data_IF_585633946462
#
_entry.id   IF_585633946462
#
_cell.length_a   1.000
_cell.length_b   1.000
_cell.length_c   1.000
_cell.angle_alpha   90.00
_cell.angle_beta   90.00
_cell.angle_gamma   90.00
#
_symmetry.space_group_name_H-M   'P 1'
#
loop_
_entity.id
_entity.type
_entity.pdbx_description
1 polymer ?
#
# COMPACT_ATOMS: atom_id res chain seq x y z
N UNK A 1 15.92 -22.67 -8.19
CA UNK A 1 17.18 -21.52 -7.78
C UNK A 1 18.28 -21.49 -8.94
N UNK A 2 18.47 -22.48 -9.89
CA UNK A 2 18.90 -22.73 -11.09
C UNK A 2 18.24 -22.36 -11.66
N UNK A 3 17.09 -22.40 -12.82
CA UNK A 3 16.56 -21.65 -13.44
C UNK A 3 16.35 -20.09 -13.69
N UNK A 4 15.85 -19.71 -12.37
CA UNK A 4 16.13 -18.03 -12.02
C UNK A 4 17.16 -17.34 -12.29
N UNK A 5 18.12 -18.16 -11.72
CA UNK A 5 19.84 -17.98 -12.38
C UNK A 5 20.20 -17.81 -13.78
N UNK A 6 19.71 -18.75 -14.50
CA UNK A 6 19.65 -19.23 -16.05
C UNK A 6 18.64 -17.46 -16.59
N UNK A 7 17.77 -17.41 -16.22
CA UNK A 7 16.91 -16.21 -16.24
C UNK A 7 17.64 -14.92 -16.10
N UNK A 8 18.37 -14.61 -14.76
CA UNK A 8 19.18 -13.93 -14.26
C UNK A 8 18.39 -12.33 -14.18
N UNK A 9 16.97 -12.56 -14.53
CA UNK A 9 16.32 -11.40 -13.89
C UNK A 9 14.71 -12.02 -12.56
N UNK A 10 14.45 -10.99 -12.11
CA UNK A 10 13.18 -10.85 -11.42
C UNK A 10 12.11 -9.86 -12.07
N UNK A 11 11.18 -9.47 -12.90
CA UNK A 11 10.27 -8.73 -12.72
C UNK A 11 9.27 -8.53 -11.50
N UNK A 12 8.87 -7.32 -10.58
CA UNK A 12 7.88 -7.15 -9.61
C UNK A 12 6.76 -6.04 -10.44
N UNK A 13 6.06 -6.29 -9.78
CA UNK A 13 4.81 -4.85 -9.39
C UNK A 13 4.95 -4.34 -7.92
N UNK A 14 4.37 -3.09 -7.92
CA UNK A 14 4.18 -2.71 -6.60
C UNK A 14 5.35 -2.36 -5.68
N UNK A 15 6.48 -3.11 -6.17
CA UNK A 15 7.49 -3.14 -4.88
C UNK A 15 8.82 -2.13 -5.33
N UNK A 16 9.01 -0.59 -5.29
CA UNK A 16 9.17 0.33 -5.48
C UNK A 16 10.38 0.30 -4.84
N UNK A 17 11.44 1.12 -5.23
CA UNK A 17 12.69 1.04 -4.18
C UNK A 17 12.37 1.71 -2.98
N UNK A 18 11.75 2.98 -2.90
CA UNK A 18 11.27 3.94 -1.61
C UNK A 18 10.23 3.50 -1.05
N UNK A 19 9.63 1.99 -1.58
CA UNK A 19 8.70 1.28 -0.52
C UNK A 19 9.28 0.20 0.63
N UNK A 20 8.57 0.25 1.53
CA UNK A 20 8.83 -0.62 2.70
C UNK A 20 10.35 -1.36 2.75
N UNK A 21 11.25 -0.36 2.46
CA UNK A 21 12.73 -1.11 1.89
C UNK A 21 13.09 -1.95 0.89
N UNK A 22 12.08 -1.98 -0.02
CA UNK A 22 12.42 -3.11 -1.28
C UNK A 22 13.68 -2.86 -1.71
N UNK A 23 14.19 -1.31 -2.11
CA UNK A 23 15.62 -1.27 -2.56
C UNK A 23 16.79 -2.43 -1.32
N UNK A 24 16.52 -2.31 -0.53
CA UNK A 24 17.46 -3.58 0.59
C UNK A 24 17.29 -5.33 0.18
N UNK A 25 16.17 -5.01 0.15
CA UNK A 25 15.65 -6.49 0.00
C UNK A 25 15.95 -6.81 -1.25
N UNK A 26 15.56 -6.15 -2.58
CA UNK A 26 16.18 -6.43 -3.64
C UNK A 26 18.08 -6.52 -3.74
N UNK A 27 18.58 -5.29 -2.94
CA UNK A 27 20.03 -5.20 -3.10
C UNK A 27 20.44 -6.77 -2.36
N UNK A 28 20.01 -7.38 -1.29
CA UNK A 28 20.31 -8.53 -0.86
C UNK A 28 19.82 -9.48 -1.81
N UNK A 29 18.99 -9.86 -2.47
CA UNK A 29 18.71 -10.66 -3.68
C UNK A 29 19.50 -11.05 -4.49
N UNK A 30 20.21 -9.56 -5.28
CA UNK A 30 21.29 -9.39 -6.08
C UNK A 30 22.52 -9.89 -5.93
N UNK A 31 22.90 -9.50 -4.23
CA UNK A 31 24.09 -10.01 -3.98
C UNK A 31 24.26 -11.44 -4.05
N UNK A 32 23.34 -11.96 -3.19
CA UNK A 32 23.14 -13.23 -3.20
C UNK A 32 23.00 -14.47 -4.15
N UNK A 33 22.25 -14.11 -4.69
CA UNK A 33 21.81 -14.98 -6.17
C UNK A 33 22.49 -14.76 -7.81
N UNK A 34 22.68 -13.34 -7.60
CA UNK A 34 23.17 -12.86 -8.70
C UNK A 34 22.35 -12.71 -9.84
N UNK A 35 21.05 -11.79 -9.63
CA UNK A 35 19.69 -11.53 -10.17
C UNK A 35 19.88 -10.20 -10.33
N UNK A 36 19.19 -9.75 -11.46
CA UNK A 36 19.13 -8.35 -11.37
C UNK A 36 17.50 -8.34 -11.12
N UNK A 37 16.73 -7.09 -11.32
CA UNK A 37 15.88 -6.58 -10.46
C UNK A 37 15.09 -5.35 -11.43
N UNK A 38 13.88 -5.67 -11.64
CA UNK A 38 13.02 -4.31 -12.54
C UNK A 38 11.43 -4.12 -12.14
N UNK A 39 11.34 -3.18 -11.22
CA UNK A 39 10.07 -3.03 -10.88
C UNK A 39 9.01 -2.11 -11.62
N UNK A 40 7.61 -2.43 -11.93
CA UNK A 40 6.59 -1.81 -12.93
C UNK A 40 5.57 -1.18 -11.77
N UNK A 41 6.09 0.01 -11.05
CA UNK A 41 5.62 0.54 -10.07
C UNK A 41 3.62 0.64 -10.51
N UNK A 42 2.84 0.11 -9.43
CA UNK A 42 1.14 0.20 -9.70
C UNK A 42 0.37 0.36 -8.45
N UNK A 43 -0.56 0.49 -8.01
CA UNK A 43 -1.45 0.41 -7.31
C UNK A 43 -2.01 -1.11 -7.27
N UNK A 44 -2.38 -1.57 -5.70
CA UNK A 44 -2.54 -3.16 -5.86
C UNK A 44 -3.98 -3.08 -7.10
N UNK A 45 -5.15 -2.61 -7.20
CA UNK A 45 -6.16 -2.93 -7.88
C UNK A 45 -5.50 -3.17 -9.37
N UNK A 46 -4.39 -2.20 -9.87
CA UNK A 46 -3.50 -2.44 -11.26
C UNK A 46 -3.15 -3.27 -11.36
N UNK A 47 -2.13 -4.00 -10.06
CA UNK A 47 -1.60 -4.89 -10.18
C UNK A 47 -1.79 -6.50 -10.93
N UNK A 48 -3.72 -6.08 -10.94
CA UNK A 48 -4.26 -7.91 -10.82
C UNK A 48 -4.39 -7.48 -12.63
N UNK A 49 -4.67 -6.98 -13.29
CA UNK A 49 -4.93 -7.19 -14.73
C UNK A 49 -3.77 -7.18 -15.19
N UNK A 50 -2.54 -7.08 -14.92
CA UNK A 50 -1.33 -7.66 -16.08
C UNK A 50 -1.21 -8.97 -15.44
N UNK A 51 -1.23 -9.50 -14.36
CA UNK A 51 -1.46 -11.12 -14.32
C UNK A 51 -2.74 -11.58 -14.91
N UNK A 52 -3.52 -10.92 -14.40
CA UNK A 52 -5.41 -11.61 -15.50
C UNK A 52 -4.59 -11.83 -17.08
N UNK A 53 -4.20 -10.91 -18.04
CA UNK A 53 -4.08 -10.84 -19.16
C UNK A 53 -3.18 -11.13 -19.67
N UNK A 54 -1.89 -11.25 -18.68
CA UNK A 54 -1.04 -12.09 -19.20
C UNK A 54 -0.77 -13.72 -18.58
N UNK A 55 -1.76 -14.55 -18.13
CA UNK A 55 -1.75 -15.61 -17.45
C UNK A 55 -1.51 -16.85 -17.77
N UNK A 56 -1.20 -16.96 -19.66
CA UNK A 56 -0.68 -17.84 -20.41
C UNK A 56 0.82 -17.49 -20.45
N UNK A 57 1.38 -16.36 -20.18
CA UNK A 57 2.74 -15.46 -21.12
C UNK A 57 3.05 -14.80 -19.82
N UNK A 58 3.11 -15.10 -18.51
CA UNK A 58 3.55 -14.02 -18.05
C UNK A 58 4.69 -13.29 -17.53
N UNK A 59 4.99 -12.22 -17.76
CA UNK A 59 5.80 -11.23 -17.86
C UNK A 59 6.42 -10.89 -16.03
N UNK A 60 5.66 -11.66 -15.16
CA UNK A 60 5.78 -10.89 -13.72
C UNK A 60 6.05 -12.04 -12.90
N UNK A 61 7.02 -11.80 -11.93
CA UNK A 61 7.41 -12.91 -10.80
C UNK A 61 6.25 -12.99 -9.61
N UNK A 62 5.92 -11.42 -9.27
CA UNK A 62 5.52 -11.21 -8.00
C UNK A 62 5.52 -9.78 -7.84
N UNK A 63 3.94 -9.64 -7.18
CA UNK A 63 3.58 -8.55 -6.97
C UNK A 63 3.29 -8.26 -4.92
N UNK A 64 3.18 -7.16 -4.90
CA UNK A 64 3.11 -6.73 -3.54
C UNK A 64 1.82 -5.78 -3.57
N UNK A 65 0.65 -6.81 -3.23
CA UNK A 65 -0.96 -5.83 -2.78
C UNK A 65 -1.00 -5.70 -1.19
N UNK A 66 -2.11 -4.53 -1.19
CA UNK A 66 -2.78 -4.44 -0.13
C UNK A 66 -3.13 -5.98 0.86
N UNK A 67 -3.42 -6.60 1.81
CA UNK A 67 -4.00 -7.68 2.17
C UNK A 67 -5.63 -7.99 1.57
N UNK A 68 -5.96 -6.70 1.66
CA UNK A 68 -7.63 -6.81 0.63
C UNK A 68 -7.65 -7.44 -0.08
N UNK A 69 -6.38 -7.20 -1.30
CA UNK A 69 -6.59 -7.82 -2.71
C UNK A 69 -5.94 -9.17 -3.14
N UNK A 70 -5.36 -9.62 -1.96
CA UNK A 70 -4.94 -10.91 -1.29
C UNK A 70 -6.14 -12.10 -2.30
N UNK A 71 -7.33 -12.22 -1.39
CA UNK A 71 -8.72 -12.83 -1.89
C UNK A 71 -8.80 -13.09 -3.21
N UNK A 72 -9.16 -11.44 -3.50
CA UNK A 72 -9.12 -11.55 -4.96
C UNK A 72 -8.41 -12.06 -6.10
N UNK A 73 -7.36 -11.27 -5.80
CA UNK A 73 -6.26 -12.35 -6.54
C UNK A 73 -5.98 -14.09 -6.40
N UNK A 74 -6.58 -14.84 -5.21
CA UNK A 74 -6.92 -16.13 -5.42
C UNK A 74 -8.05 -15.95 -6.39
N UNK A 75 -8.97 -15.67 -6.14
CA UNK A 75 -10.34 -15.64 -6.92
C UNK A 75 -10.43 -15.88 -8.89
N UNK A 76 -9.68 -14.87 -8.95
CA UNK A 76 -9.46 -14.45 -9.85
C UNK A 76 -8.39 -15.52 -10.65
N UNK A 77 -7.94 -16.45 -9.91
CA UNK A 77 -6.80 -17.48 -10.41
C UNK A 77 -5.78 -16.90 -10.83
N UNK A 78 -5.32 -15.84 -10.25
CA UNK A 78 -3.75 -15.22 -11.44
C UNK A 78 -2.69 -15.63 -10.61
N UNK A 79 -2.56 -16.11 -9.03
CA UNK A 79 -1.62 -16.41 -8.25
C UNK A 79 -1.34 -18.17 -8.23
N UNK A 80 0.06 -18.56 -7.71
CA UNK A 80 0.43 -20.19 -7.53
C UNK A 80 0.53 -19.98 -6.35
N UNK A 81 0.01 -21.34 -5.90
CA UNK A 81 0.52 -21.02 -4.25
C UNK A 81 2.11 -21.78 -4.53
N UNK A 82 2.81 -21.06 -3.23
CA UNK A 82 4.35 -20.71 -2.97
C UNK A 82 4.53 -20.70 -1.57
N UNK A 83 4.98 -21.97 -0.40
CA UNK A 83 5.39 -21.88 0.60
C UNK A 83 7.01 -21.48 0.71
N UNK A 84 7.64 -20.61 1.33
CA UNK A 84 9.04 -20.24 1.12
C UNK A 84 9.14 -21.11 2.62
N UNK A 85 10.48 -21.10 2.87
CA UNK A 85 11.37 -22.27 3.79
C UNK A 85 11.09 -21.66 5.30
N UNK A 86 10.56 -20.67 5.38
CA UNK A 86 9.97 -19.99 6.73
C UNK A 86 8.50 -19.46 6.81
N UNK A 87 8.22 -20.46 6.02
CA UNK A 87 6.35 -20.11 5.97
C UNK A 87 5.64 -20.82 7.34
N UNK A 88 6.30 -21.65 7.74
CA UNK A 88 5.38 -21.95 9.42
C UNK A 88 5.91 -21.00 10.50
N UNK A 89 6.79 -19.80 10.02
CA UNK A 89 7.42 -18.83 10.78
C UNK A 89 6.16 -17.89 10.60
N UNK A 90 5.58 -17.06 9.90
CA UNK A 90 4.27 -16.78 9.38
C UNK A 90 3.08 -16.78 10.15
N UNK A 91 2.58 -15.76 10.87
CA UNK A 91 1.79 -16.12 11.82
C UNK A 91 0.01 -16.82 11.19
N UNK A 92 -0.98 -17.29 11.28
CA UNK A 92 -1.83 -17.70 10.32
C UNK A 92 -2.61 -16.82 10.28
N UNK A 93 -2.89 -15.40 10.83
CA UNK A 93 -3.36 -14.13 10.04
C UNK A 93 -2.70 -13.83 8.85
N UNK A 94 -1.32 -13.64 8.49
CA UNK A 94 -0.78 -13.03 7.93
C UNK A 94 -0.33 -13.99 6.72
N UNK A 95 -1.37 -15.09 6.48
CA UNK A 95 -0.90 -15.81 5.13
C UNK A 95 -2.48 -16.65 4.57
N UNK A 96 -2.54 -17.11 3.57
CA UNK A 96 -3.47 -17.83 2.81
C UNK A 96 -2.82 -19.06 3.28
N UNK A 97 -3.21 -20.37 3.84
CA UNK A 97 -3.31 -21.67 4.11
C UNK A 97 -3.11 -22.32 3.04
N UNK A 98 -3.58 -21.99 2.15
CA UNK A 98 -3.06 -23.06 0.97
C UNK A 98 -1.55 -22.27 -0.24
N UNK A 99 -1.23 -21.18 0.30
CA UNK A 99 0.15 -20.75 0.30
C UNK A 99 -0.42 -19.77 -0.67
N UNK A 100 -1.17 -19.28 -1.30
CA UNK A 100 -1.38 -18.49 -2.81
C UNK A 100 -0.80 -16.80 -2.63
N UNK A 101 -1.02 -16.33 -1.12
CA UNK A 101 -0.19 -15.35 -0.94
C UNK A 101 0.22 -15.14 0.50
N UNK A 102 0.73 -14.41 1.33
CA UNK A 102 1.37 -14.09 2.68
C UNK A 102 1.66 -12.68 2.73
N UNK A 103 1.42 -11.61 3.72
CA UNK A 103 2.00 -10.62 4.54
C UNK A 103 3.42 -10.79 4.96
N UNK A 104 4.33 -9.85 4.13
CA UNK A 104 5.44 -9.55 4.14
C UNK A 104 6.07 -8.29 4.94
N UNK A 105 5.13 -7.59 5.40
CA UNK A 105 5.34 -6.11 6.30
C UNK A 105 4.12 -5.98 6.72
N UNK A 106 4.11 -5.22 7.70
CA UNK A 106 2.51 -4.65 8.08
C UNK A 106 3.10 -3.11 8.30
N UNK A 107 2.35 -1.78 8.51
CA UNK A 107 2.41 -0.63 8.52
C UNK A 107 1.23 -0.26 9.25
N UNK A 108 1.39 0.87 10.37
CA UNK A 108 0.59 1.92 10.58
C UNK A 108 -0.33 3.12 10.34
N UNK A 109 -1.31 2.78 9.96
CA UNK A 109 -1.80 4.42 9.72
C UNK A 109 -1.87 5.41 9.90
N UNK A 110 -0.78 6.44 10.09
CA UNK A 110 -0.06 7.65 10.04
C UNK A 110 -0.71 8.72 9.45
N UNK A 111 -0.48 10.32 10.05
CA UNK A 111 -0.08 11.26 9.28
C UNK A 111 0.89 11.87 9.15
N UNK A 112 1.48 12.15 7.98
CA UNK A 112 2.85 12.95 7.85
C UNK A 112 1.90 14.24 7.66
N UNK A 113 2.55 15.33 8.21
CA UNK A 113 2.54 16.82 8.22
C UNK A 113 3.70 17.92 7.93
N UNK A 114 3.27 18.25 6.54
CA UNK A 114 3.99 19.43 6.63
C UNK A 114 4.47 20.68 7.10
N UNK A 115 5.01 20.35 7.75
CA UNK A 115 5.56 21.31 9.29
C UNK A 115 5.46 22.74 8.66
N UNK A 116 5.92 22.77 7.65
CA UNK A 116 6.13 24.54 7.13
C UNK A 116 4.92 25.20 6.59
N UNK A 117 3.30 24.37 6.75
CA UNK A 117 2.37 24.29 6.16
C UNK A 117 1.39 24.41 7.44
N UNK A 118 1.65 23.43 8.23
CA UNK A 118 0.53 23.40 9.59
C UNK A 118 1.59 22.99 11.01
N UNK A 119 1.56 24.18 10.74
CA UNK A 119 2.15 24.39 12.82
C UNK A 119 1.53 24.20 14.08
N UNK A 120 -0.22 23.70 14.06
CA UNK A 120 -0.88 22.69 14.94
C UNK A 120 -0.15 21.44 14.75
N UNK A 121 -0.34 20.90 16.13
CA UNK A 121 0.02 19.72 16.48
C UNK A 121 -1.04 18.30 16.15
N UNK A 122 -0.98 17.84 15.53
CA UNK A 122 -1.69 16.58 14.48
C UNK A 122 -1.75 15.54 15.21
N UNK A 123 -2.79 14.87 16.60
CA UNK A 123 -2.62 13.67 17.15
C UNK A 123 -4.01 13.25 17.06
N UNK A 124 -4.90 13.74 16.76
CA UNK A 124 -6.13 12.62 16.42
C UNK A 124 -6.90 13.32 15.04
N UNK A 125 -8.19 12.78 15.11
CA UNK A 125 -8.78 12.91 13.85
C UNK A 125 -9.80 14.63 14.02
N UNK A 126 -9.70 14.39 15.34
CA UNK A 126 -10.18 16.22 15.88
C UNK A 126 -9.52 17.21 15.60
N UNK A 127 -8.06 16.98 15.78
CA UNK A 127 -7.05 18.23 15.63
C UNK A 127 -6.85 18.50 14.12
N UNK A 128 -6.66 17.29 13.57
CA UNK A 128 -6.60 17.35 12.19
C UNK A 128 -7.70 18.21 11.29
N UNK A 129 -9.03 17.52 11.64
CA UNK A 129 -10.55 18.46 11.45
C UNK A 129 -10.53 20.24 12.09
N UNK A 130 -9.76 20.23 12.83
CA UNK A 130 -9.73 22.09 13.62
C UNK A 130 -8.32 22.30 13.01
N UNK A 131 -7.10 21.98 12.41
CA UNK A 131 -6.00 22.45 11.90
C UNK A 131 -6.67 23.23 10.64
N UNK A 132 -7.75 23.02 10.21
CA UNK A 132 -8.01 24.04 8.55
C UNK A 132 -6.88 23.48 7.38
N UNK A 133 -6.15 22.53 7.71
CA UNK A 133 -5.62 21.71 6.36
C UNK A 133 -6.02 21.11 5.75
N UNK A 134 -5.56 20.94 4.59
CA UNK A 134 -5.68 19.99 3.75
C UNK A 134 -5.61 18.56 3.59
N UNK A 135 -6.56 17.57 3.29
CA UNK A 135 -6.11 16.11 3.72
C UNK A 135 -6.11 15.40 2.47
N UNK A 136 -5.21 14.61 2.47
CA UNK A 136 -4.29 14.14 0.70
C UNK A 136 -4.56 12.48 1.58
N UNK A 137 -5.24 11.79 0.59
CA UNK A 137 -5.41 10.17 1.23
C UNK A 137 -5.33 9.29 0.34
N UNK A 138 -5.27 10.00 -1.39
CA UNK A 138 -5.36 9.12 -2.35
C UNK A 138 -6.79 8.70 -3.02
N UNK A 139 -7.07 7.43 -4.40
CA UNK A 139 -8.03 7.39 -4.49
C UNK A 139 -8.28 5.83 -3.94
N UNK A 140 -9.38 5.71 -3.36
CA UNK A 140 -9.75 4.88 -2.37
C UNK A 140 -10.43 4.03 -3.22
N UNK A 141 -10.50 3.71 -4.36
CA UNK A 141 -11.06 2.61 -5.41
C UNK A 141 -10.02 1.40 -5.78
N UNK A 142 -8.63 2.62 -5.68
CA UNK A 142 -7.59 1.69 -6.62
C UNK A 142 -6.25 1.40 -5.38
N UNK A 143 -6.17 2.27 -4.48
CA UNK A 143 -4.98 2.42 -3.34
C UNK A 143 -5.47 1.65 -2.10
N UNK A 144 -4.94 0.36 -1.53
CA UNK A 144 -5.00 0.25 -0.17
C UNK A 144 -5.14 0.90 0.78
N UNK A 145 -3.89 2.23 1.34
CA UNK A 145 -3.21 2.99 1.56
C UNK A 145 -4.70 3.79 2.02
N UNK A 146 -5.37 4.28 0.93
CA UNK A 146 -6.28 5.31 0.72
C UNK A 146 -7.98 4.70 1.55
N UNK A 147 -7.91 2.55 1.17
CA UNK A 147 -8.98 2.28 2.20
C UNK A 147 -8.87 2.18 3.60
N UNK A 148 -7.56 2.28 4.20
CA UNK A 148 -7.12 2.03 5.08
C UNK A 148 -7.23 3.38 5.97
N UNK A 149 -6.57 4.51 5.06
CA UNK A 149 -7.11 5.43 6.05
C UNK A 149 -9.00 5.99 6.33
N UNK A 150 -9.65 5.60 5.49
CA UNK A 150 -11.04 5.66 5.97
C UNK A 150 -11.43 4.44 6.61
N UNK A 151 -10.91 2.97 6.76
CA UNK A 151 -11.66 2.44 7.86
C UNK A 151 -10.66 2.79 9.38
N UNK A 152 -9.82 3.78 9.28
CA UNK A 152 -8.89 3.68 10.30
C UNK A 152 -9.94 5.21 10.91
N UNK A 153 -10.14 6.10 9.98
CA UNK A 153 -10.88 6.73 10.47
C UNK A 153 -12.38 6.25 11.12
N UNK A 154 -13.19 5.45 10.19
CA UNK A 154 -14.31 4.78 11.10
C UNK A 154 -14.09 3.97 12.51
N UNK A 155 -13.21 3.62 12.56
CA UNK A 155 -12.72 2.94 14.25
C UNK A 155 -12.47 3.93 15.17
N UNK A 156 -11.55 5.33 14.61
CA UNK A 156 -11.26 6.14 15.69
C UNK A 156 -12.63 7.24 15.61
N UNK A 157 -13.98 7.47 14.98
CA UNK A 157 -14.86 8.51 15.04
C UNK A 157 -16.58 7.34 15.79
N UNK A 158 -15.96 5.96 16.47
CA UNK A 158 -16.87 5.13 17.07
C UNK A 158 -17.69 4.02 15.83
N UNK A 159 -16.75 3.72 14.84
CA UNK A 159 -17.06 2.99 13.37
C UNK A 159 -16.74 1.74 13.69
N UNK A 160 -16.35 1.08 12.50
CA UNK A 160 -15.28 -0.19 12.27
C UNK A 160 -15.79 -0.61 11.16
N UNK A 161 -15.30 -2.10 10.96
CA UNK A 161 -15.49 -2.66 9.26
C UNK A 161 -16.93 -2.64 8.75
N UNK A 162 -18.20 -3.40 9.79
CA UNK A 162 -19.42 -3.11 9.40
C UNK A 162 -19.97 -1.46 9.54
N UNK A 163 -19.14 -0.65 9.76
CA UNK A 163 -20.29 0.26 10.24
C UNK A 163 -19.03 2.00 9.32
N UNK A 164 -19.09 2.32 8.32
CA UNK A 164 -17.53 3.33 7.63
C UNK A 164 -18.75 5.07 7.67
N UNK A 165 -19.87 4.97 8.13
CA UNK A 165 -20.70 5.99 8.32
C UNK A 165 -19.99 7.26 8.71
N UNK A 166 -19.34 7.25 10.12
CA UNK A 166 -18.60 8.58 10.58
C UNK A 166 -17.46 8.42 9.53
N UNK A 167 -16.66 7.73 8.82
CA UNK A 167 -15.60 8.04 8.21
C UNK A 167 -16.39 8.88 6.74
N UNK A 168 -17.56 7.99 6.08
CA UNK A 168 -18.10 8.93 5.05
C UNK A 168 -18.46 10.36 5.57
N UNK A 169 -19.08 10.55 6.86
CA UNK A 169 -19.70 11.49 6.97
C UNK A 169 -18.30 12.85 7.33
N UNK A 170 -17.12 12.80 8.22
CA UNK A 170 -15.94 13.21 7.80
C UNK A 170 -15.22 13.70 6.52
N UNK A 171 -15.35 12.51 5.70
CA UNK A 171 -14.48 12.81 4.23
C UNK A 171 -15.41 13.48 3.86
N UNK A 172 -16.68 13.62 4.04
CA UNK A 172 -17.87 14.31 2.66
C UNK A 172 -17.55 15.94 3.41
N UNK A 173 -17.42 16.19 4.79
CA UNK A 173 -17.28 17.28 5.26
C UNK A 173 -16.25 17.86 5.02
N UNK A 174 -14.86 17.12 5.03
CA UNK A 174 -13.63 17.90 3.83
C UNK A 174 -13.90 18.27 2.75
N UNK A 175 -14.14 17.22 2.23
CA UNK A 175 -14.79 18.04 0.72
C UNK A 175 -15.73 18.80 0.17
N UNK A 176 -16.99 18.86 1.44
CA UNK A 176 -17.57 20.41 1.35
C UNK A 176 -16.63 21.62 1.36
N UNK A 177 -16.11 21.74 2.12
CA UNK A 177 -15.13 22.50 2.54
C UNK A 177 -13.98 22.83 1.64
N UNK A 178 -13.89 21.84 0.36
CA UNK A 178 -12.10 21.58 -0.59
C UNK A 178 -10.82 22.00 0.12
N UNK A 179 -11.36 20.57 1.18
CA UNK A 179 -9.70 20.67 1.99
C UNK A 179 -9.93 18.80 1.91
N UNK A 180 -9.92 18.14 1.07
CA UNK A 180 -10.01 16.82 0.45
C UNK A 180 -9.51 16.64 -0.77
N UNK A 181 -7.97 16.30 -0.68
CA UNK A 181 -6.89 15.67 -1.98
C UNK A 181 -7.39 14.62 -2.27
N UNK A 182 -7.74 14.19 -3.14
CA UNK A 182 -8.10 12.57 -3.38
C UNK A 182 -6.57 12.67 -4.72
N UNK A 183 -5.67 13.52 -4.84
CA UNK A 183 -4.49 13.35 -5.58
C UNK A 183 -3.38 12.34 -4.77
N UNK A 184 -2.40 11.71 -5.60
CA UNK A 184 -1.64 10.55 -5.47
C UNK A 184 -0.74 11.36 -4.74
N UNK A 185 -0.04 10.73 -3.24
CA UNK A 185 1.27 11.16 -3.01
C UNK A 185 2.44 11.33 -3.80
N UNK A 186 3.14 12.00 -4.06
CA UNK A 186 4.61 12.33 -4.42
C UNK A 186 5.72 13.10 -3.72
N UNK A 187 7.02 13.00 -3.58
CA UNK A 187 7.51 13.33 -3.17
C UNK A 187 8.12 15.39 -3.30
N UNK A 188 8.07 14.64 -4.42
CA UNK A 188 7.52 16.30 -4.88
C UNK A 188 6.34 17.31 -5.18
N UNK A 189 5.09 16.75 -4.64
CA UNK A 189 4.19 17.83 -4.11
C UNK A 189 4.44 18.08 -3.08
N UNK A 190 5.02 17.00 -1.93
CA UNK A 190 5.28 17.55 -0.47
C UNK A 190 6.73 18.50 -0.66
N UNK A 191 7.69 18.53 -1.43
CA UNK A 191 8.40 19.51 -1.40
C UNK A 191 7.92 20.66 -2.12
N UNK A 192 6.56 20.50 -2.65
CA UNK A 192 6.85 22.11 -3.32
C UNK A 192 5.17 22.63 -2.33
N UNK A 193 4.98 22.09 -0.93
CA UNK A 193 4.14 22.34 -0.57
C UNK A 193 2.86 21.97 -1.08
N UNK A 194 2.33 21.39 -1.94
CA UNK A 194 0.93 21.25 -2.29
C UNK A 194 0.21 19.88 -1.44
N UNK A 195 0.70 19.43 -0.26
CA UNK A 195 0.20 18.79 0.47
C UNK A 195 0.27 18.91 2.14
N UNK A 196 -0.49 18.90 2.78
CA UNK A 196 -0.12 19.79 3.94
C UNK A 196 -0.50 18.64 4.97
N UNK A 197 -1.26 17.67 4.85
CA UNK A 197 -1.37 16.34 5.51
C UNK A 197 -1.71 15.14 4.77
N UNK A 198 -0.67 13.97 4.96
CA UNK A 198 -0.96 12.70 3.64
C UNK A 198 -1.30 11.55 4.66
N UNK A 199 -2.46 11.49 4.89
CA UNK A 199 -2.73 10.03 5.61
C UNK A 199 -2.25 8.93 4.67
N UNK A 200 -1.11 8.22 5.37
CA UNK A 200 -0.73 7.24 4.92
C UNK A 200 0.32 6.15 5.95
N UNK A 201 1.12 5.19 5.27
CA UNK A 201 1.78 3.97 6.14
C UNK A 201 3.32 5.01 7.21
N UNK A 202 3.41 4.35 8.49
CA UNK A 202 4.36 5.25 9.41
C UNK A 202 5.37 4.52 8.33
N UNK A 203 5.87 3.75 7.95
CA UNK A 203 7.51 3.62 7.37
C UNK A 203 7.64 4.63 5.83
N UNK A 204 6.35 5.46 5.44
CA UNK A 204 6.60 6.32 4.93
C UNK A 204 7.00 7.57 4.90
N UNK A 205 6.66 7.47 6.35
CA UNK A 205 6.73 8.86 7.07
C UNK A 205 8.46 9.59 7.95
#
# INVERSE_FOLDING_TARGET
LEKAKEEGQINSVGMPDDWANWRGSWAAVSEKYGLTHEDTDMSSAEELSPFETEKDAATKDIGDVGQAFGPTAVEMDVVQPYKASTWDSIPDWAKDPDGKWCISYVGTMSAMVNADRVSTTIDSWQTLKDSGATITIGDVVRGASAQMAVLSCAYALGGGMDNLDPAFDFFKEMAQEGRLDAGTYSQERMDRAEIDVLLTWDYLT
#
